data_IF_907460846213
#
_entry.id   IF_907460846213
#
_cell.length_a   1.000
_cell.length_b   1.000
_cell.length_c   1.000
_cell.angle_alpha   90.00
_cell.angle_beta   90.00
_cell.angle_gamma   90.00
#
_symmetry.space_group_name_H-M   'P 1'
#
loop_
_entity.id
_entity.type
_entity.pdbx_description
1 polymer ?
#
# COMPACT_ATOMS: atom_id res chain seq x y z
N UNK A 1 -57.39 -3.99 -28.08
CA UNK A 1 -56.94 -3.16 -26.79
C UNK A 1 -56.12 -4.23 -25.89
N UNK A 2 -56.61 -5.20 -25.03
CA UNK A 2 -55.45 -6.04 -24.38
C UNK A 2 -54.57 -6.68 -25.21
N UNK A 3 -54.59 -6.49 -26.28
CA UNK A 3 -52.97 -7.31 -27.45
C UNK A 3 -51.89 -5.90 -26.90
N UNK A 4 -52.43 -4.38 -27.17
CA UNK A 4 -51.70 -3.45 -26.71
C UNK A 4 -50.79 -3.42 -25.66
N UNK A 5 -51.34 -3.49 -24.57
CA UNK A 5 -51.35 -3.34 -22.79
C UNK A 5 -50.13 -4.63 -22.66
N UNK A 6 -50.70 -5.63 -23.23
CA UNK A 6 -49.47 -7.04 -23.01
C UNK A 6 -47.95 -6.98 -23.54
N UNK A 7 -48.23 -5.92 -24.68
CA UNK A 7 -47.33 -5.76 -25.82
C UNK A 7 -46.15 -4.45 -25.61
N UNK A 8 -46.73 -3.41 -24.56
CA UNK A 8 -46.19 -2.62 -23.68
C UNK A 8 -45.57 -3.33 -22.42
N UNK A 9 -46.48 -4.17 -21.57
CA UNK A 9 -45.78 -4.49 -20.48
C UNK A 9 -44.62 -5.39 -20.65
N UNK A 10 -44.67 -6.49 -21.95
CA UNK A 10 -43.26 -6.99 -22.93
C UNK A 10 -42.22 -5.92 -23.28
N UNK A 11 -42.27 -5.11 -23.42
CA UNK A 11 -41.78 -3.67 -23.68
C UNK A 11 -40.95 -3.48 -22.68
N UNK A 12 -42.11 -3.33 -21.55
CA UNK A 12 -41.27 -2.82 -20.34
C UNK A 12 -40.45 -3.87 -19.61
N UNK A 13 -40.72 -5.23 -19.61
CA UNK A 13 -40.26 -5.97 -18.81
C UNK A 13 -38.74 -6.83 -19.79
N UNK A 14 -38.40 -6.64 -20.95
CA UNK A 14 -37.10 -6.27 -21.58
C UNK A 14 -36.47 -6.01 -21.01
N UNK A 15 -35.98 -6.43 -19.72
CA UNK A 15 -35.03 -5.89 -18.70
C UNK A 15 -33.26 -5.74 -19.42
N UNK A 16 -33.42 -4.68 -20.01
CA UNK A 16 -31.73 -3.90 -20.36
C UNK A 16 -31.10 -3.59 -19.04
N UNK A 17 -31.20 -4.63 -18.17
CA UNK A 17 -30.21 -4.67 -16.89
C UNK A 17 -29.30 -5.50 -16.59
N UNK A 18 -29.38 -7.24 -17.29
CA UNK A 18 -28.23 -8.27 -17.94
C UNK A 18 -27.19 -7.66 -18.64
N UNK A 19 -28.00 -7.04 -19.90
CA UNK A 19 -27.00 -6.54 -20.55
C UNK A 19 -26.03 -5.59 -20.07
N UNK A 20 -26.47 -4.65 -18.81
CA UNK A 20 -25.82 -3.30 -18.37
C UNK A 20 -25.12 -3.96 -17.01
N UNK A 21 -25.30 -4.62 -16.32
CA UNK A 21 -24.66 -5.43 -15.45
C UNK A 21 -23.46 -6.54 -15.68
N UNK A 22 -23.94 -7.38 -16.79
CA UNK A 22 -22.51 -7.61 -17.97
C UNK A 22 -21.55 -6.92 -18.73
N UNK A 23 -22.46 -6.26 -19.27
CA UNK A 23 -21.32 -4.81 -19.84
C UNK A 23 -20.72 -3.71 -18.43
N UNK A 24 -21.17 -3.60 -17.32
CA UNK A 24 -20.38 -3.20 -16.26
C UNK A 24 -19.33 -3.71 -15.60
N UNK A 25 -19.50 -5.37 -15.73
CA UNK A 25 -18.74 -6.41 -15.25
C UNK A 25 -17.59 -6.74 -16.18
N UNK A 26 -17.90 -6.39 -17.70
CA UNK A 26 -16.86 -6.46 -18.80
C UNK A 26 -16.28 -5.62 -18.75
N UNK A 27 -16.62 -3.79 -18.13
CA UNK A 27 -15.88 -2.80 -18.33
C UNK A 27 -15.30 -2.99 -16.99
N UNK A 28 -15.17 -2.87 -15.94
CA UNK A 28 -14.41 -3.86 -14.95
C UNK A 28 -13.78 -4.19 -15.34
N UNK A 29 -13.86 -5.12 -15.41
CA UNK A 29 -12.78 -6.19 -15.91
C UNK A 29 -11.94 -5.73 -17.15
N UNK A 30 -12.13 -5.09 -17.89
CA UNK A 30 -11.60 -4.77 -19.03
C UNK A 30 -10.73 -3.29 -18.28
N UNK A 31 -11.27 -2.51 -17.83
CA UNK A 31 -11.03 -1.01 -17.46
C UNK A 31 -10.12 -1.01 -15.45
N UNK A 32 -9.98 -2.48 -15.09
CA UNK A 32 -8.80 -3.18 -14.28
C UNK A 32 -7.31 -3.14 -14.80
N UNK A 33 -7.10 -2.44 -15.12
CA UNK A 33 -5.52 -2.15 -15.88
C UNK A 33 -4.04 -2.86 -15.19
N UNK A 34 -3.52 -3.47 -15.51
CA UNK A 34 -2.88 -4.02 -15.13
C UNK A 34 -2.16 -3.29 -13.64
N UNK A 35 -1.55 -1.96 -14.57
CA UNK A 35 -1.24 -1.27 -13.21
C UNK A 35 -2.55 -0.18 -12.08
N UNK A 36 -3.31 -0.73 -12.47
CA UNK A 36 -4.05 -0.27 -11.31
C UNK A 36 -4.22 -1.78 -10.31
N UNK A 37 -4.51 -3.01 -10.40
CA UNK A 37 -4.11 -4.47 -9.65
C UNK A 37 -2.99 -4.31 -9.56
N UNK A 38 -1.79 -3.98 -9.86
CA UNK A 38 -0.17 -3.87 -9.54
C UNK A 38 -0.14 -2.93 -7.79
N UNK A 39 -1.14 -1.75 -8.67
CA UNK A 39 -0.35 -0.72 -7.40
C UNK A 39 -1.73 -1.23 -6.20
N UNK A 40 -3.05 -1.72 -6.24
CA UNK A 40 -3.63 -2.04 -5.04
C UNK A 40 -2.60 -3.45 -4.43
N UNK A 41 -2.70 -4.37 -5.05
CA UNK A 41 -1.75 -5.24 -4.54
C UNK A 41 -0.10 -4.71 -3.66
N UNK A 42 0.26 -3.96 -3.80
CA UNK A 42 1.19 -3.65 -3.44
C UNK A 42 1.03 -2.80 -2.22
N UNK A 43 0.12 -1.95 -2.53
CA UNK A 43 -0.05 -0.94 -1.03
C UNK A 43 -1.06 -1.79 -0.14
N UNK A 44 -1.72 -3.32 -0.87
CA UNK A 44 -2.55 -4.32 0.24
C UNK A 44 -0.94 -5.44 1.17
N UNK A 45 -0.31 -5.38 0.00
CA UNK A 45 1.13 -6.20 1.20
C UNK A 45 1.88 -5.35 1.69
N UNK A 46 1.91 -3.51 1.53
CA UNK A 46 2.70 -2.58 2.56
C UNK A 46 1.89 -2.90 3.83
N UNK A 47 0.22 -2.70 3.49
CA UNK A 47 -0.45 -2.21 4.86
C UNK A 47 -0.65 -3.45 5.12
N UNK A 48 -0.28 -4.74 5.11
CA UNK A 48 -0.48 -6.10 5.98
C UNK A 48 0.93 -6.14 6.48
N UNK A 49 2.41 -5.52 5.87
CA UNK A 49 3.40 -5.82 6.37
C UNK A 49 3.70 -4.10 7.24
N UNK A 50 3.49 -3.63 7.14
CA UNK A 50 3.13 -2.36 8.14
C UNK A 50 2.28 -2.56 9.30
N UNK A 51 1.03 -3.21 9.07
CA UNK A 51 0.50 -3.96 10.76
C UNK A 51 1.26 -4.67 11.32
N UNK A 52 1.98 -6.04 10.31
CA UNK A 52 2.71 -7.29 11.08
C UNK A 52 3.90 -6.10 11.98
N UNK A 53 4.61 -5.34 11.29
CA UNK A 53 5.58 -4.69 12.06
C UNK A 53 5.16 -3.81 13.33
N UNK A 54 3.87 -3.29 13.02
CA UNK A 54 3.20 -2.56 14.50
C UNK A 54 3.43 -3.66 15.58
N UNK A 55 2.75 -5.16 15.07
CA UNK A 55 2.72 -6.02 15.81
C UNK A 55 3.85 -6.70 16.93
N UNK A 56 5.20 -6.56 16.12
CA UNK A 56 6.34 -6.77 16.25
C UNK A 56 6.87 -6.44 17.13
N UNK A 57 6.65 -4.72 17.15
CA UNK A 57 7.51 -4.02 18.57
C UNK A 57 6.86 -3.30 18.90
N UNK A 58 5.39 -3.11 18.86
CA UNK A 58 4.46 -2.29 19.82
C UNK A 58 4.30 -3.47 21.03
N UNK A 59 4.39 -4.57 20.66
CA UNK A 59 4.25 -5.65 22.35
C UNK A 59 5.74 -4.77 23.03
N UNK A 60 6.82 -4.69 22.72
CA UNK A 60 8.07 -4.36 23.46
C UNK A 60 7.62 -3.21 24.49
N UNK A 61 7.37 -1.81 23.65
CA UNK A 61 6.62 -1.23 24.09
C UNK A 61 5.45 -1.29 25.70
N UNK A 62 4.23 -2.39 24.76
CA UNK A 62 3.28 -2.55 26.00
C UNK A 62 4.21 -3.18 27.37
N UNK A 63 5.38 -4.09 27.01
CA UNK A 63 5.87 -4.61 27.93
C UNK A 63 6.45 -3.70 28.84
N UNK A 64 7.28 -2.85 28.34
CA UNK A 64 7.75 -1.56 29.16
C UNK A 64 6.70 -0.95 30.30
N UNK A 65 5.14 -0.65 29.86
CA UNK A 65 4.71 0.28 30.46
C UNK A 65 4.38 -0.78 31.53
N UNK A 66 3.89 -2.13 31.03
CA UNK A 66 3.15 -3.05 32.28
C UNK A 66 4.31 -3.04 33.29
N UNK A 67 5.47 -2.96 33.26
CA UNK A 67 6.66 -3.16 33.85
C UNK A 67 7.26 -1.61 34.93
N UNK A 68 5.80 -0.72 34.10
CA UNK A 68 6.36 0.81 35.07
C UNK A 68 7.48 1.20 34.35
N UNK A 69 8.72 0.60 33.31
CA UNK A 69 9.51 1.52 32.64
C UNK A 69 9.61 2.06 31.44
N UNK A 70 10.53 3.10 31.44
CA UNK A 70 10.63 4.24 30.50
C UNK A 70 10.35 3.78 29.07
N UNK A 71 9.94 4.16 28.06
CA UNK A 71 9.78 3.33 26.72
C UNK A 71 11.35 3.71 26.02
N UNK A 72 11.52 2.45 24.79
CA UNK A 72 12.98 2.22 24.65
C UNK A 72 12.68 3.05 23.22
N UNK A 73 13.10 4.20 22.71
CA UNK A 73 12.63 5.14 21.98
C UNK A 73 13.16 4.69 20.13
N UNK A 74 13.40 3.31 20.02
CA UNK A 74 14.01 2.17 19.22
C UNK A 74 12.60 1.46 18.62
N UNK A 75 11.78 0.95 19.72
CA UNK A 75 10.44 0.45 19.70
C UNK A 75 9.60 1.36 18.98
N UNK A 76 9.70 2.07 19.88
CA UNK A 76 8.48 3.24 19.53
C UNK A 76 8.87 4.11 17.93
N UNK A 77 10.03 3.80 17.65
CA UNK A 77 10.44 4.09 16.32
C UNK A 77 9.67 3.54 15.38
N UNK A 78 9.85 2.19 15.39
CA UNK A 78 9.62 1.45 14.69
C UNK A 78 7.66 1.30 14.55
N UNK A 79 7.50 1.38 15.74
CA UNK A 79 5.77 1.45 15.88
C UNK A 79 5.09 3.07 15.06
N UNK A 80 5.78 3.71 15.48
CA UNK A 80 5.17 4.76 14.48
C UNK A 80 5.33 4.88 13.30
N UNK A 81 6.57 4.46 12.67
CA UNK A 81 6.82 3.90 11.18
C UNK A 81 5.82 2.85 10.82
N UNK A 82 5.98 2.02 11.35
CA UNK A 82 4.37 0.53 11.04
C UNK A 82 3.09 1.83 10.89
N UNK A 83 3.02 2.25 11.78
CA UNK A 83 1.71 2.83 11.51
C UNK A 83 1.17 3.97 10.50
N UNK A 84 2.43 4.73 10.58
CA UNK A 84 2.13 5.95 9.44
C UNK A 84 2.28 4.86 8.46
N UNK A 85 2.81 3.89 8.06
CA UNK A 85 3.16 3.40 6.30
C UNK A 85 1.42 2.60 6.31
N UNK A 86 1.11 1.68 7.51
CA UNK A 86 -0.53 1.22 7.14
C UNK A 86 -1.02 2.07 7.09
N UNK A 87 -1.33 3.69 7.52
CA UNK A 87 -2.21 4.65 7.08
C UNK A 87 -2.47 4.56 5.71
N UNK A 88 -0.82 5.02 5.56
CA UNK A 88 -0.56 5.83 3.96
C UNK A 88 -0.89 4.47 3.25
N UNK A 89 -0.55 3.51 3.29
CA UNK A 89 -1.30 2.24 2.45
C UNK A 89 -2.23 2.38 1.93
N UNK A 90 -3.57 2.26 3.22
CA UNK A 90 -4.85 2.28 3.50
C UNK A 90 -5.43 3.75 1.98
N UNK A 91 -4.89 4.86 2.07
CA UNK A 91 -4.78 6.32 2.13
C UNK A 91 -4.64 6.05 0.29
N UNK A 92 -3.31 5.29 0.18
CA UNK A 92 -2.83 5.29 -1.47
C UNK A 92 -4.17 4.21 -2.22
N UNK A 93 -4.56 3.21 -1.31
CA UNK A 93 -5.37 2.35 -2.15
C UNK A 93 -6.54 3.18 -2.45
N UNK A 94 -7.02 4.35 -1.83
CA UNK A 94 -7.96 4.98 -2.18
C UNK A 94 -7.81 5.90 -3.39
N UNK A 95 -8.87 6.29 -4.46
CA UNK A 95 -8.40 7.19 -5.13
C UNK A 95 -8.32 8.76 -5.00
N UNK A 96 -8.40 8.98 -3.34
CA UNK A 96 -8.04 10.13 -3.07
C UNK A 96 -6.85 11.07 -3.27
N UNK A 97 -5.79 10.44 -3.43
CA UNK A 97 -4.18 10.60 -3.86
C UNK A 97 -3.80 10.65 -5.08
N UNK A 98 -3.22 12.08 -5.40
CA UNK A 98 -3.01 12.24 -7.36
C UNK A 98 -1.76 11.72 -7.37
N UNK A 99 -1.05 11.07 -8.26
CA UNK A 99 -0.41 10.17 -8.63
C UNK A 99 0.98 11.10 -8.62
N UNK A 100 1.43 12.14 -8.42
CA UNK A 100 1.95 13.04 -8.61
C UNK A 100 2.33 13.03 -6.88
N UNK A 101 1.90 12.89 -5.80
CA UNK A 101 1.98 12.85 -4.30
C UNK A 101 2.87 11.53 -4.49
N UNK A 102 2.10 10.26 -4.78
CA UNK A 102 2.35 9.25 -4.34
C UNK A 102 4.03 9.21 -4.30
N UNK A 103 4.58 9.29 -5.10
CA UNK A 103 6.53 8.84 -5.23
C UNK A 103 7.07 9.55 -3.92
N UNK A 104 6.15 10.66 -3.65
CA UNK A 104 7.10 11.56 -2.16
C UNK A 104 6.40 10.54 -1.38
N UNK A 105 5.38 9.70 -0.56
CA UNK A 105 5.22 9.42 0.19
C UNK A 105 5.72 8.63 0.23
N UNK A 106 6.12 7.57 -0.63
CA UNK A 106 6.66 6.70 -0.84
C UNK A 106 8.33 5.76 -0.87
N UNK A 107 8.90 7.75 -0.90
CA UNK A 107 10.26 7.99 -0.75
C UNK A 107 10.44 8.03 0.92
N UNK A 108 9.59 8.77 1.38
CA UNK A 108 9.73 8.88 2.85
C UNK A 108 9.74 8.30 3.27
N UNK A 109 8.67 6.56 3.23
CA UNK A 109 8.35 5.48 3.92
C UNK A 109 9.76 4.78 3.78
N UNK A 110 10.00 4.44 2.44
CA UNK A 110 11.51 3.85 2.26
C UNK A 110 12.28 4.24 2.98
N UNK A 111 12.82 5.50 3.25
CA UNK A 111 14.08 6.28 4.28
C UNK A 111 13.97 5.83 5.42
N UNK A 112 12.26 5.89 6.26
CA UNK A 112 11.65 5.63 7.03
C UNK A 112 12.12 4.13 7.76
N UNK A 113 11.75 3.40 6.84
CA UNK A 113 12.80 1.99 6.65
C UNK A 113 13.59 1.28 6.60
N UNK A 114 13.97 2.26 5.48
CA UNK A 114 15.92 1.78 5.58
C UNK A 114 16.63 2.41 7.45
N UNK A 115 15.84 3.50 7.89
CA UNK A 115 16.60 3.87 9.29
C UNK A 115 16.00 2.44 10.50
N UNK A 116 14.60 2.00 10.07
CA UNK A 116 14.48 1.19 11.26
C UNK A 116 14.99 -0.09 10.68
N UNK A 117 15.79 -0.48 9.63
CA UNK A 117 16.30 -1.28 9.44
C UNK A 117 17.50 -1.41 9.87
N UNK A 118 18.36 -0.16 9.49
CA UNK A 118 19.72 -0.05 10.26
C UNK A 118 20.28 -0.17 10.96
N UNK A 119 18.55 0.32 12.45
CA UNK A 119 18.84 0.11 13.94
C UNK A 119 18.86 -1.25 14.17
N UNK A 120 17.50 -2.47 13.90
CA UNK A 120 17.40 -3.33 14.46
C UNK A 120 18.65 -4.45 13.70
N UNK A 121 18.67 -4.16 12.21
CA UNK A 121 19.80 -4.89 11.61
C UNK A 121 21.01 -5.21 12.23
N UNK A 122 21.66 -3.85 12.66
CA UNK A 122 22.52 -4.10 13.34
C UNK A 122 22.69 -4.56 14.79
N UNK A 123 21.55 -4.85 15.09
CA UNK A 123 21.63 -5.34 16.76
C UNK A 123 21.10 -6.62 16.71
N UNK A 124 20.64 -7.17 15.47
CA UNK A 124 20.16 -8.69 15.68
C UNK A 124 20.71 -9.40 15.05
N UNK A 125 20.97 -9.02 13.43
CA UNK A 125 21.53 -9.84 11.93
C UNK A 125 22.59 -11.01 13.34
N UNK A 126 23.47 -10.37 13.77
CA UNK A 126 25.04 -10.87 13.93
C UNK A 126 24.37 -11.88 15.59
N UNK A 127 23.41 -11.42 16.14
CA UNK A 127 23.35 -11.45 17.39
C UNK A 127 23.20 -13.25 17.58
N UNK A 128 23.93 -14.07 18.69
CA UNK A 128 23.29 -15.78 18.61
C UNK A 128 22.26 -15.26 19.73
N UNK A 129 21.29 -15.85 19.22
CA UNK A 129 19.78 -15.90 20.18
C UNK A 129 20.37 -16.91 21.48
N UNK A 130 20.94 -17.29 21.85
CA UNK A 130 21.24 -18.29 23.13
C UNK A 130 20.37 -18.57 23.82
N UNK A 131 19.19 -19.22 22.66
CA UNK A 131 18.00 -20.18 23.81
C UNK A 131 16.84 -18.65 23.69
N UNK A 132 16.68 -17.67 23.92
CA UNK A 132 15.89 -16.27 23.81
C UNK A 132 15.30 -16.33 22.82
N UNK A 133 14.13 -16.74 23.07
CA UNK A 133 13.04 -16.32 22.28
C UNK A 133 12.65 -15.08 21.65
N UNK A 134 13.20 -13.98 22.25
CA UNK A 134 13.02 -12.86 22.08
C UNK A 134 13.56 -12.44 20.93
N UNK A 135 14.86 -12.80 21.10
CA UNK A 135 16.02 -12.08 20.21
C UNK A 135 15.90 -13.12 19.02
N UNK A 136 15.19 -14.46 18.90
CA UNK A 136 15.22 -15.14 17.99
C UNK A 136 13.74 -14.44 17.07
N UNK A 137 12.69 -14.07 17.80
CA UNK A 137 10.99 -12.88 17.29
C UNK A 137 11.79 -11.75 16.25
N UNK A 138 13.50 -11.46 16.70
CA UNK A 138 13.66 -9.75 16.32
C UNK A 138 14.44 -10.07 15.47
N UNK A 139 15.44 -11.20 15.52
CA UNK A 139 15.84 -11.78 14.32
C UNK A 139 15.32 -11.74 12.68
N UNK A 140 13.79 -12.46 13.11
CA UNK A 140 12.87 -12.71 12.43
C UNK A 140 12.29 -11.18 11.63
N UNK A 141 11.76 -10.20 12.66
CA UNK A 141 11.08 -9.15 12.50
C UNK A 141 12.21 -8.11 11.59
N UNK A 142 13.51 -8.27 11.66
CA UNK A 142 14.35 -7.63 10.85
C UNK A 142 14.34 -8.15 9.50
N UNK A 143 13.72 -8.93 9.01
CA UNK A 143 13.46 -9.58 7.62
C UNK A 143 12.38 -8.95 6.73
N UNK A 144 11.44 -9.31 8.27
CA UNK A 144 10.29 -8.05 7.74
C UNK A 144 10.00 -6.86 7.59
N UNK A 145 10.90 -5.87 8.21
CA UNK A 145 11.57 -4.49 8.08
C UNK A 145 11.95 -4.69 6.62
N UNK A 146 12.76 -5.39 6.49
CA UNK A 146 13.96 -5.49 5.06
C UNK A 146 12.96 -5.37 3.76
N UNK A 147 12.02 -6.42 4.09
CA UNK A 147 10.85 -6.90 3.33
C UNK A 147 9.87 -5.80 2.59
N UNK A 148 9.42 -5.19 3.94
CA UNK A 148 8.85 -3.76 3.38
C UNK A 148 8.76 -2.60 3.10
N UNK A 149 10.25 -2.20 2.84
CA UNK A 149 11.03 -1.65 3.04
C UNK A 149 11.91 -1.72 1.27
N UNK A 150 11.83 -2.86 0.63
CA UNK A 150 11.79 -2.97 -0.42
C UNK A 150 10.29 -2.99 -1.45
N UNK A 151 9.38 -3.43 -0.54
CA UNK A 151 8.00 -2.85 -1.24
C UNK A 151 7.66 -1.08 -1.61
N UNK A 152 8.12 -0.24 -0.38
CA UNK A 152 8.35 1.19 -0.77
C UNK A 152 8.92 1.46 -2.12
N UNK A 153 10.62 1.10 -1.52
CA UNK A 153 11.22 1.18 -2.62
C UNK A 153 10.71 1.02 -4.42
N UNK A 154 10.27 -0.52 -4.34
CA UNK A 154 9.71 -0.50 -6.10
C UNK A 154 8.67 0.19 -5.97
N UNK A 155 7.47 1.11 -4.82
CA UNK A 155 6.75 1.56 -5.13
C UNK A 155 7.00 2.61 -5.30
N UNK A 156 7.88 3.53 -4.87
CA UNK A 156 8.36 4.50 -5.27
C UNK A 156 9.32 4.45 -6.81
N UNK A 157 10.29 3.39 -6.75
CA UNK A 157 10.59 3.78 -8.26
C UNK A 157 9.38 3.73 -9.26
N UNK A 158 8.83 3.06 -9.41
CA UNK A 158 7.17 2.88 -9.99
C UNK A 158 7.00 4.58 -10.49
N UNK A 159 6.48 5.08 -8.96
CA UNK A 159 5.69 6.07 -8.79
C UNK A 159 7.11 7.23 -9.54
N UNK A 160 8.09 7.07 -9.40
CA UNK A 160 8.82 7.91 -9.95
C UNK A 160 8.95 8.01 -11.79
N UNK A 161 8.89 7.42 -12.31
CA UNK A 161 8.63 7.06 -13.48
C UNK A 161 7.92 7.50 -14.07
N UNK A 162 6.48 6.98 -13.68
CA UNK A 162 5.07 7.86 -13.86
C UNK A 162 5.33 9.09 -13.83
N UNK A 163 5.49 9.72 -12.87
CA UNK A 163 6.13 11.29 -12.53
C UNK A 163 6.55 11.71 -13.60
N UNK A 164 7.84 11.06 -13.97
CA UNK A 164 8.46 11.57 -15.01
C UNK A 164 8.15 11.69 -16.52
N UNK A 165 7.56 10.55 -16.62
CA UNK A 165 6.41 10.53 -18.23
C UNK A 165 5.19 11.60 -18.09
N UNK A 166 5.13 11.65 -17.27
CA UNK A 166 3.78 12.55 -16.85
C UNK A 166 4.32 14.28 -17.07
N UNK A 167 5.30 14.46 -16.74
CA UNK A 167 6.15 15.70 -17.19
C UNK A 167 6.63 15.92 -18.27
N UNK A 168 7.15 15.09 -18.37
CA UNK A 168 8.02 15.03 -20.02
C UNK A 168 6.92 15.52 -21.47
N UNK A 169 5.67 14.53 -21.14
CA UNK A 169 4.48 15.30 -21.77
C UNK A 169 4.11 16.27 -22.00
N UNK A 170 4.28 16.92 -20.84
CA UNK A 170 3.63 18.41 -20.83
C UNK A 170 4.79 19.68 -21.39
N UNK A 171 6.11 18.92 -21.38
CA UNK A 171 6.90 19.85 -21.66
C UNK A 171 7.05 20.14 -23.68
N UNK A 172 6.30 19.39 -24.08
CA UNK A 172 6.18 19.48 -25.75
C UNK A 172 4.90 20.49 -25.80
N UNK A 173 4.65 21.16 -26.01
CA UNK A 173 4.05 21.99 -26.63
C UNK A 173 3.83 21.68 -28.02
N UNK A 174 2.07 21.55 -28.20
CA UNK A 174 2.17 21.06 -30.13
C UNK A 174 2.34 22.37 -30.59
N UNK A 175 3.54 22.03 -31.32
CA UNK A 175 3.55 22.67 -32.71
C UNK A 175 2.70 23.60 -33.13
N UNK A 176 2.32 24.69 -33.17
CA UNK A 176 0.73 25.07 -33.74
C UNK A 176 1.28 24.90 -35.46
N UNK A 177 0.09 24.66 -35.97
CA UNK A 177 0.35 24.34 -37.46
C UNK A 177 -0.05 25.64 -37.66
N UNK A 178 0.54 26.58 -38.77
CA UNK A 178 0.23 27.71 -39.18
C UNK A 178 -0.44 27.38 -40.78
#
# INVERSE_FOLDING_TARGET
MIQVILMALKFLSRGSMKGEKVGLANNLRANMSASAIFRILMRFLQFIMGIVVIGLYAQDLRRAHKAGVKYDSKWMYATVVGTLASFWAIVCMLPLVKAWFLFGVDFVMFIMYVAAFGIFGKMYIKEDPEGNSGIQRMKNAVWVLLTNMFLWAITFVYGSVIFWKYWKGKATPAQHDV
#
